data_IF_689525425450
#
_entry.id   IF_689525425450
#
_cell.length_a   1.000
_cell.length_b   1.000
_cell.length_c   1.000
_cell.angle_alpha   90.00
_cell.angle_beta   90.00
_cell.angle_gamma   90.00
#
_symmetry.space_group_name_H-M   'P 1'
#
loop_
_entity.id
_entity.type
_entity.pdbx_description
1 polymer ?
#
# COMPACT_ATOMS: atom_id res chain seq x y z
N UNK A 1 5.14 21.86 -4.88
CA UNK A 1 5.37 20.66 -5.51
C UNK A 1 5.74 20.01 -6.05
N UNK A 2 6.90 19.24 -5.69
CA UNK A 2 7.88 18.56 -6.11
C UNK A 2 7.96 17.02 -6.56
N UNK A 3 8.28 16.77 -7.45
CA UNK A 3 7.97 15.16 -8.05
C UNK A 3 8.80 14.54 -8.20
N UNK A 4 9.37 13.41 -8.07
CA UNK A 4 10.34 12.53 -8.18
C UNK A 4 10.08 11.72 -9.10
N UNK A 5 11.06 11.64 -10.55
CA UNK A 5 11.87 10.79 -11.02
C UNK A 5 12.53 9.72 -11.14
N UNK A 6 12.28 8.31 -11.47
CA UNK A 6 13.12 7.49 -10.83
C UNK A 6 13.37 6.33 -11.62
N UNK A 7 14.33 5.55 -12.13
CA UNK A 7 14.21 4.42 -12.64
C UNK A 7 14.55 3.41 -12.13
N UNK A 8 13.38 2.30 -11.79
CA UNK A 8 13.08 1.06 -10.98
C UNK A 8 13.22 0.14 -11.73
N UNK A 9 13.69 -1.28 -11.08
CA UNK A 9 13.39 -2.39 -11.32
C UNK A 9 11.82 -3.10 -10.94
N UNK A 10 11.13 -3.67 -12.16
CA UNK A 10 9.76 -4.19 -12.03
C UNK A 10 9.41 -5.29 -12.56
N UNK A 11 10.35 -5.93 -12.44
CA UNK A 11 10.07 -7.37 -13.06
C UNK A 11 10.12 -8.50 -11.92
N UNK A 12 8.86 -8.51 -10.77
CA UNK A 12 8.82 -9.37 -9.48
C UNK A 12 9.53 -10.28 -9.49
N UNK A 13 9.54 -11.67 -10.88
CA UNK A 13 9.55 -12.76 -11.05
C UNK A 13 10.89 -12.97 -11.59
N UNK A 14 11.66 -11.90 -11.14
CA UNK A 14 13.29 -11.83 -12.37
C UNK A 14 14.08 -10.92 -11.75
N UNK A 15 15.23 -11.79 -10.73
CA UNK A 15 15.84 -11.44 -10.06
C UNK A 15 17.09 -10.36 -10.73
N UNK A 16 17.08 -8.96 -9.90
CA UNK A 16 17.39 -7.84 -10.20
C UNK A 16 19.00 -8.06 -10.62
N UNK A 17 19.39 -7.86 -12.00
CA UNK A 17 20.63 -7.73 -12.54
C UNK A 17 21.74 -6.86 -11.34
N UNK A 18 21.19 -5.76 -11.12
CA UNK A 18 21.88 -4.79 -10.46
C UNK A 18 21.17 -3.93 -9.41
N UNK A 19 21.49 -2.35 -9.09
CA UNK A 19 20.95 -1.81 -8.14
C UNK A 19 19.50 -1.85 -8.37
N UNK A 20 18.32 -1.98 -7.72
CA UNK A 20 17.11 -1.42 -7.91
C UNK A 20 15.79 0.06 -8.20
N UNK A 21 17.26 0.77 -7.83
CA UNK A 21 17.47 2.34 -8.42
C UNK A 21 18.46 2.59 -9.18
N UNK A 22 18.40 2.67 -10.32
CA UNK A 22 19.19 2.80 -11.12
C UNK A 22 20.13 4.70 -10.75
N UNK A 23 18.77 5.46 -11.37
CA UNK A 23 18.74 6.92 -11.17
C UNK A 23 17.83 7.61 -10.27
N UNK A 24 17.52 8.67 -9.59
CA UNK A 24 16.71 9.19 -9.03
C UNK A 24 16.84 11.12 -8.99
N UNK A 25 15.85 11.90 -9.52
CA UNK A 25 15.86 13.05 -9.75
C UNK A 25 14.57 13.59 -9.45
N UNK A 26 14.75 14.33 -8.61
CA UNK A 26 13.25 15.35 -8.70
C UNK A 26 13.18 16.68 -9.19
N UNK A 27 11.93 17.04 -9.38
CA UNK A 27 11.96 18.44 -10.37
C UNK A 27 10.59 18.79 -10.55
N UNK A 28 10.59 19.91 -10.16
CA UNK A 28 9.05 20.84 -10.07
C UNK A 28 7.90 19.92 -11.06
N UNK A 29 6.67 19.91 -9.53
CA UNK A 29 5.43 19.34 -10.52
C UNK A 29 4.81 19.81 -11.78
N UNK A 30 4.40 19.21 -13.09
CA UNK A 30 4.20 19.12 -13.99
C UNK A 30 5.25 19.17 -14.86
N UNK A 31 6.29 18.84 -14.70
CA UNK A 31 7.65 18.89 -15.66
C UNK A 31 7.88 17.43 -16.12
N UNK A 32 8.50 17.30 -17.50
CA UNK A 32 8.23 15.72 -18.27
C UNK A 32 9.59 15.26 -17.70
N UNK A 33 9.63 13.70 -17.56
CA UNK A 33 10.28 13.22 -17.58
C UNK A 33 11.79 13.68 -17.35
N UNK A 34 13.00 13.86 -16.27
CA UNK A 34 14.45 14.72 -16.67
C UNK A 34 15.13 13.64 -17.37
N UNK A 35 16.08 14.45 -18.18
CA UNK A 35 17.17 13.49 -19.68
C UNK A 35 17.56 12.55 -18.77
N UNK A 36 18.34 12.82 -17.57
CA UNK A 36 19.22 12.11 -16.25
C UNK A 36 18.34 10.22 -16.45
N UNK A 37 17.52 10.41 -16.09
CA UNK A 37 16.10 9.24 -16.41
C UNK A 37 15.92 8.55 -17.59
N UNK A 38 15.26 9.48 -18.50
CA UNK A 38 15.13 8.96 -19.94
C UNK A 38 16.35 8.54 -21.39
N UNK A 39 17.54 8.99 -20.85
CA UNK A 39 18.77 8.93 -21.52
C UNK A 39 19.45 7.36 -20.89
N UNK A 40 19.23 7.26 -19.70
CA UNK A 40 19.38 5.16 -18.84
C UNK A 40 18.21 4.42 -19.48
N UNK A 41 17.07 5.09 -19.93
CA UNK A 41 16.24 3.75 -19.87
C UNK A 41 16.00 2.99 -20.84
N UNK A 42 15.93 1.83 -21.00
CA UNK A 42 16.49 0.89 -22.10
C UNK A 42 14.89 0.11 -22.06
N UNK A 43 14.58 0.12 -23.38
CA UNK A 43 12.89 -0.64 -23.70
C UNK A 43 13.62 -2.21 -23.51
N UNK A 44 12.64 -2.58 -22.64
CA UNK A 44 12.93 -4.29 -22.27
C UNK A 44 13.72 -4.72 -21.31
N UNK A 45 14.56 -3.66 -20.83
CA UNK A 45 15.87 -3.77 -19.95
C UNK A 45 15.05 -4.47 -18.18
N UNK A 46 14.17 -4.67 -18.15
CA UNK A 46 13.23 -4.98 -17.08
C UNK A 46 13.25 -3.38 -16.06
N UNK A 47 13.57 -1.94 -16.03
CA UNK A 47 13.95 -1.02 -15.40
C UNK A 47 12.55 -0.25 -15.98
N UNK A 48 11.82 0.51 -15.22
CA UNK A 48 10.57 1.35 -15.38
C UNK A 48 10.82 2.35 -14.43
N UNK A 49 10.53 3.68 -15.54
CA UNK A 49 10.27 4.97 -15.06
C UNK A 49 8.94 4.99 -14.16
N UNK A 50 9.41 5.21 -13.35
CA UNK A 50 8.30 6.05 -11.91
C UNK A 50 8.32 7.25 -11.37
N UNK A 51 7.42 7.66 -11.32
CA UNK A 51 7.46 9.18 -10.87
C UNK A 51 6.39 9.02 -9.22
N UNK A 52 7.24 9.52 -8.31
CA UNK A 52 6.46 9.69 -7.02
C UNK A 52 6.31 11.48 -6.60
N UNK A 53 4.10 11.30 -6.28
CA UNK A 53 4.71 12.56 -6.00
C UNK A 53 4.92 13.16 -4.09
N UNK A 54 6.36 14.08 -4.44
CA UNK A 54 6.31 14.23 -3.07
C UNK A 54 5.57 15.11 -2.58
N UNK A 55 4.40 14.85 -1.91
CA UNK A 55 3.69 15.84 -1.36
C UNK A 55 3.66 16.12 0.40
N UNK A 56 4.12 16.87 0.59
CA UNK A 56 4.34 17.15 1.91
C UNK A 56 2.93 17.10 2.89
N UNK A 57 1.56 16.83 2.43
CA UNK A 57 0.81 16.69 3.27
C UNK A 57 0.92 15.46 4.25
N UNK A 58 0.80 15.96 5.38
CA UNK A 58 1.11 14.38 6.66
C UNK A 58 0.05 13.03 5.84
N UNK A 59 0.33 11.98 5.62
CA UNK A 59 -0.69 11.20 5.04
C UNK A 59 -1.71 11.33 6.06
N UNK A 60 -2.97 11.53 6.49
CA UNK A 60 -4.21 11.30 7.42
C UNK A 60 -4.52 9.94 7.28
N UNK A 61 -3.82 9.45 8.39
CA UNK A 61 -4.38 8.06 8.88
C UNK A 61 -5.11 8.44 9.60
N UNK A 62 -6.22 7.57 9.67
CA UNK A 62 -7.52 7.20 10.23
C UNK A 62 -7.08 7.37 11.45
N UNK A 63 -7.90 7.73 12.32
CA UNK A 63 -7.96 7.20 14.44
C UNK A 63 -8.22 6.05 14.33
N UNK A 64 -8.09 5.20 15.50
CA UNK A 64 -8.22 3.86 15.38
C UNK A 64 -9.59 3.98 15.97
N UNK A 65 -10.90 4.77 16.14
CA UNK A 65 -11.77 5.05 16.48
C UNK A 65 -12.62 4.75 15.00
N UNK A 66 -12.19 5.91 14.16
CA UNK A 66 -12.69 5.77 12.97
C UNK A 66 -12.59 4.69 11.96
N UNK A 67 -11.60 4.12 12.12
CA UNK A 67 -11.07 2.83 11.63
C UNK A 67 -11.93 1.73 12.19
N UNK A 68 -12.17 1.22 13.16
CA UNK A 68 -13.22 0.32 14.11
C UNK A 68 -14.40 0.93 13.85
N UNK A 69 -15.12 2.00 13.61
CA UNK A 69 -16.41 2.30 13.03
C UNK A 69 -16.69 1.76 11.51
N UNK A 70 -15.90 2.04 10.55
CA UNK A 70 -15.40 1.59 9.71
C UNK A 70 -15.58 0.11 9.30
N UNK A 71 -14.66 -0.95 9.68
CA UNK A 71 -14.57 -1.50 9.96
C UNK A 71 -16.07 -2.75 10.46
N UNK A 72 -16.11 -2.31 12.13
CA UNK A 72 -18.11 -2.97 12.10
C UNK A 72 -19.09 -2.48 11.22
N UNK A 73 -19.15 -1.86 10.48
CA UNK A 73 -20.29 -1.12 9.78
C UNK A 73 -19.84 -1.55 8.05
N UNK A 74 -18.40 -2.19 7.81
CA UNK A 74 -18.22 -3.35 6.76
C UNK A 74 -18.62 -4.53 7.48
N UNK A 75 -18.61 -4.83 8.17
CA UNK A 75 -19.15 -6.17 8.77
C UNK A 75 -20.61 -6.48 8.40
N UNK A 76 -21.26 -5.37 9.37
CA UNK A 76 -22.68 -5.75 9.65
C UNK A 76 -23.23 -5.54 7.90
N UNK A 77 -22.68 -4.61 6.97
CA UNK A 77 -23.36 -4.70 5.31
C UNK A 77 -23.15 -5.96 4.80
N UNK A 78 -21.29 -6.70 5.40
CA UNK A 78 -21.35 -8.11 4.42
C UNK A 78 -21.96 -9.19 4.57
N UNK A 79 -22.39 -9.26 6.47
CA UNK A 79 -23.03 -10.31 6.86
C UNK A 79 -24.62 -10.14 6.31
N UNK A 80 -24.83 -9.00 6.66
CA UNK A 80 -26.42 -8.81 6.06
C UNK A 80 -26.75 -8.68 4.74
N UNK A 81 -25.71 -9.17 4.01
CA UNK A 81 -25.64 -9.30 2.31
C UNK A 81 -26.12 -10.74 2.39
N UNK A 82 -24.93 -11.72 3.02
CA UNK A 82 -25.27 -13.14 2.82
C UNK A 82 -25.52 -13.76 3.67
N UNK A 83 -26.09 -13.37 4.64
CA UNK A 83 -26.60 -13.86 5.92
C UNK A 83 -27.54 -13.52 6.46
N UNK A 84 -28.74 -12.29 6.33
CA UNK A 84 -30.06 -11.62 6.48
C UNK A 84 -29.98 -12.63 7.98
N UNK A 85 -30.88 -13.26 7.86
CA UNK A 85 -31.79 -14.09 9.17
C UNK A 85 -30.56 -14.60 10.41
N UNK A 86 -29.31 -14.69 10.06
CA UNK A 86 -28.27 -14.56 11.22
C UNK A 86 -27.58 -13.56 11.53
N UNK A 87 -27.92 -12.57 10.73
CA UNK A 87 -26.84 -11.39 10.70
C UNK A 87 -26.25 -10.75 12.25
N UNK A 88 -27.23 -10.57 13.38
CA UNK A 88 -26.94 -10.38 14.82
C UNK A 88 -25.99 -11.13 15.40
N UNK A 89 -26.18 -12.50 15.21
CA UNK A 89 -25.33 -13.90 15.67
C UNK A 89 -23.95 -13.84 15.08
N UNK A 90 -23.76 -13.64 13.98
CA UNK A 90 -22.48 -14.00 12.92
C UNK A 90 -21.75 -12.46 13.54
N UNK A 91 -22.54 -11.24 13.24
CA UNK A 91 -21.57 -10.08 13.80
C UNK A 91 -20.72 -10.19 15.09
N UNK A 92 -21.96 -10.23 15.86
CA UNK A 92 -21.18 -10.66 17.56
C UNK A 92 -20.45 -11.82 17.69
N UNK A 93 -20.55 -12.71 17.10
CA UNK A 93 -19.37 -13.70 16.76
C UNK A 93 -18.01 -13.60 16.72
N UNK A 94 -17.78 -13.14 15.18
CA UNK A 94 -17.04 -12.24 14.81
C UNK A 94 -16.60 -10.96 15.53
N UNK A 95 -17.33 -10.25 16.05
CA UNK A 95 -16.79 -9.17 17.17
C UNK A 95 -15.80 -9.37 18.35
N UNK A 96 -16.40 -10.74 18.59
CA UNK A 96 -16.07 -11.52 20.19
C UNK A 96 -14.71 -12.33 19.56
N UNK A 97 -14.82 -12.63 18.42
CA UNK A 97 -13.44 -13.57 18.21
C UNK A 97 -12.17 -12.64 17.75
N UNK A 98 -12.23 -11.60 17.28
CA UNK A 98 -11.72 -10.62 16.67
C UNK A 98 -11.48 -8.99 17.35
N UNK A 99 -11.68 -8.83 18.83
CA UNK A 99 -11.42 -7.92 19.37
C UNK A 99 -10.86 -6.41 19.10
N UNK A 100 -9.92 -6.81 19.33
CA UNK A 100 -8.12 -5.68 18.85
C UNK A 100 -8.53 -5.51 17.15
N UNK A 101 -9.10 -6.28 16.00
CA UNK A 101 -9.48 -5.82 15.10
C UNK A 101 -10.27 -4.75 15.06
N UNK A 102 -11.42 -4.94 15.41
CA UNK A 102 -12.57 -4.02 15.16
C UNK A 102 -12.55 -2.73 16.63
N UNK A 103 -11.56 -3.11 17.28
CA UNK A 103 -11.05 -1.86 18.19
C UNK A 103 -9.87 -0.69 17.11
N UNK A 104 -10.18 -0.95 16.14
CA UNK A 104 -9.45 -0.06 14.81
C UNK A 104 -7.49 -0.47 15.30
N UNK A 105 -6.86 -0.67 16.22
CA UNK A 105 -5.74 -1.10 16.40
C UNK A 105 -5.26 -1.80 15.18
N UNK A 106 -3.93 -1.17 15.01
CA UNK A 106 -3.11 -1.52 14.04
C UNK A 106 -2.57 -2.86 14.75
N UNK A 107 -3.03 -4.23 14.44
CA UNK A 107 -1.51 -5.36 15.19
C UNK A 107 -0.86 -5.13 14.33
N UNK A 108 0.48 -4.83 14.85
CA UNK A 108 2.10 -4.93 14.30
C UNK A 108 2.04 -6.07 14.34
N UNK A 109 2.12 -6.92 12.93
CA UNK A 109 2.68 -7.69 12.15
C UNK A 109 4.31 -7.93 12.65
N UNK A 110 4.65 -8.43 13.72
CA UNK A 110 6.23 -8.80 13.36
C UNK A 110 6.63 -8.66 11.70
N UNK A 111 7.37 -8.11 11.18
CA UNK A 111 8.39 -8.43 9.57
C UNK A 111 7.80 -9.46 9.39
N UNK A 112 7.36 -10.00 8.45
CA UNK A 112 7.20 -11.61 8.17
C UNK A 112 8.78 -12.06 7.82
N UNK A 113 9.76 -12.86 9.29
CA UNK A 113 10.96 -12.94 9.06
C UNK A 113 10.65 -14.64 8.32
N UNK A 114 11.73 -13.95 7.10
CA UNK A 114 11.60 -15.20 6.49
C UNK A 114 13.05 -16.08 7.39
N UNK A 115 12.68 -16.93 7.52
CA UNK A 115 13.14 -18.33 7.78
C UNK A 115 13.13 -19.11 6.78
N UNK A 116 14.01 -18.32 5.65
CA UNK A 116 14.61 -20.15 4.48
C UNK A 116 15.33 -20.42 4.84
N UNK A 117 14.74 -21.77 4.78
CA UNK A 117 16.19 -23.14 5.16
C UNK A 117 17.24 -23.11 4.38
#
# INVERSE_FOLDING_TARGET
MKWRYSLRWRLPRTPCPGPQELVSEVVEAGKPAPESVMARWVAGAGYAVCVDFLDERQIRRWSDERKAAARRRNLERRVNRIAPLFADEFIRRELDARPAYFQGKTMNMPPNGGESC
#
